data_IF_566823684963
#
_entry.id   IF_566823684963
#
_cell.length_a   1.000
_cell.length_b   1.000
_cell.length_c   1.000
_cell.angle_alpha   90.00
_cell.angle_beta   90.00
_cell.angle_gamma   90.00
#
_symmetry.space_group_name_H-M   'P 1'
#
loop_
_entity.id
_entity.type
_entity.pdbx_description
1 polymer ?
#
# COMPACT_ATOMS: atom_id res chain seq x y z
N UNK A 1 17.70 14.70 -15.13
CA UNK A 1 18.04 13.92 -15.83
C UNK A 1 16.81 12.50 -16.12
N UNK A 2 15.83 11.74 -16.87
CA UNK A 2 15.59 11.03 -16.40
C UNK A 2 16.15 9.57 -17.05
N UNK A 3 16.79 9.03 -16.45
CA UNK A 3 17.51 7.65 -16.81
C UNK A 3 16.69 6.16 -16.50
N UNK A 4 16.16 6.15 -18.44
CA UNK A 4 15.46 5.21 -18.41
C UNK A 4 16.30 3.87 -18.51
N UNK A 5 16.36 2.60 -17.29
CA UNK A 5 16.60 1.56 -17.43
C UNK A 5 15.90 0.49 -18.19
N UNK A 6 16.23 0.14 -19.12
CA UNK A 6 15.22 -0.92 -20.17
C UNK A 6 15.94 -2.14 -19.83
N UNK A 7 15.69 -3.07 -19.38
CA UNK A 7 16.49 -4.06 -18.72
C UNK A 7 15.59 -5.49 -19.66
N UNK A 8 16.15 -6.28 -21.00
CA UNK A 8 15.85 -7.02 -21.48
C UNK A 8 15.87 -8.88 -20.43
N UNK A 9 14.78 -9.07 -21.03
CA UNK A 9 15.16 -10.84 -20.35
C UNK A 9 15.93 -11.11 -22.10
N UNK A 10 16.46 -12.31 -21.60
CA UNK A 10 16.93 -13.07 -22.70
C UNK A 10 15.97 -13.93 -23.72
N UNK A 11 16.49 -13.99 -24.94
CA UNK A 11 15.81 -14.64 -26.55
C UNK A 11 15.14 -15.97 -25.89
N UNK A 12 13.66 -16.32 -25.89
CA UNK A 12 13.31 -18.03 -25.59
C UNK A 12 12.05 -17.33 -27.31
N UNK A 13 12.22 -17.99 -28.21
CA UNK A 13 11.61 -18.37 -29.58
C UNK A 13 9.97 -18.54 -29.07
N UNK A 14 9.26 -17.95 -29.90
CA UNK A 14 7.55 -17.55 -30.12
C UNK A 14 7.57 -18.97 -31.25
N UNK A 15 6.34 -19.55 -30.61
CA UNK A 15 5.44 -20.76 -31.32
C UNK A 15 4.49 -19.94 -32.26
N UNK A 16 4.50 -19.97 -33.63
CA UNK A 16 3.86 -20.18 -34.91
C UNK A 16 2.43 -20.26 -34.47
N UNK A 17 1.63 -19.71 -34.72
CA UNK A 17 -0.27 -19.08 -34.89
C UNK A 17 -0.49 -20.29 -36.02
N UNK A 18 -1.38 -21.44 -34.98
CA UNK A 18 -2.22 -22.44 -35.88
C UNK A 18 -4.05 -21.86 -35.67
N UNK A 19 -4.21 -22.10 -36.32
CA UNK A 19 -5.78 -21.03 -36.61
C UNK A 19 -6.46 -21.89 -36.34
N UNK A 20 -7.59 -22.25 -34.95
CA UNK A 20 -8.93 -23.23 -35.18
C UNK A 20 -9.54 -22.14 -34.95
N UNK A 21 -11.32 -22.21 -35.40
CA UNK A 21 -12.42 -21.48 -35.18
C UNK A 21 -13.29 -21.93 -34.20
N UNK A 22 -13.52 -21.86 -32.40
CA UNK A 22 -13.82 -22.18 -31.69
C UNK A 22 -14.45 -20.50 -30.38
N UNK A 23 -15.54 -20.28 -30.43
CA UNK A 23 -15.46 -19.11 -29.29
C UNK A 23 -15.10 -19.49 -28.37
N UNK A 24 -13.48 -19.06 -27.63
CA UNK A 24 -13.71 -18.82 -26.44
C UNK A 24 -12.94 -17.62 -26.22
N UNK A 25 -13.62 -16.50 -25.39
CA UNK A 25 -12.84 -15.07 -25.36
C UNK A 25 -11.27 -15.76 -24.52
N UNK A 26 -10.60 -15.56 -24.54
CA UNK A 26 -9.44 -15.66 -23.94
C UNK A 26 -9.34 -14.16 -23.67
N UNK A 27 -9.35 -13.39 -22.26
CA UNK A 27 -9.19 -12.21 -21.93
C UNK A 27 -7.49 -12.31 -21.93
N UNK A 28 -6.74 -11.93 -22.83
CA UNK A 28 -4.97 -12.09 -22.41
C UNK A 28 -5.05 -10.77 -21.76
N UNK A 29 -4.57 -11.09 -20.15
CA UNK A 29 -3.88 -10.00 -19.71
C UNK A 29 -2.89 -9.55 -20.10
N UNK A 30 -2.91 -8.33 -20.68
CA UNK A 30 -1.76 -7.60 -21.35
C UNK A 30 -1.41 -7.59 -19.93
N UNK A 31 -0.42 -7.82 -19.19
CA UNK A 31 0.64 -7.75 -18.35
C UNK A 31 1.47 -6.26 -19.15
N UNK A 32 1.04 -5.34 -19.00
CA UNK A 32 1.29 -4.02 -19.17
C UNK A 32 2.90 -4.10 -18.74
N UNK A 33 3.89 -4.49 -19.06
CA UNK A 33 5.38 -3.58 -18.54
C UNK A 33 5.72 -2.17 -17.78
N UNK A 34 5.20 -2.40 -16.26
CA UNK A 34 4.98 -1.30 -15.59
C UNK A 34 6.71 -0.77 -15.43
N UNK A 35 6.48 0.63 -16.09
CA UNK A 35 7.59 1.09 -16.63
C UNK A 35 8.44 1.41 -14.81
N UNK A 36 9.58 1.07 -15.20
CA UNK A 36 10.30 1.11 -13.50
C UNK A 36 11.33 2.56 -13.74
N UNK A 37 11.13 3.39 -13.11
CA UNK A 37 11.73 4.50 -13.04
C UNK A 37 12.69 5.01 -11.56
N UNK A 38 13.74 5.78 -11.90
CA UNK A 38 14.49 5.99 -11.01
C UNK A 38 14.59 7.85 -11.37
N UNK A 39 14.06 8.62 -9.58
CA UNK A 39 14.39 9.93 -9.76
C UNK A 39 15.32 10.45 -8.97
N UNK A 40 15.98 11.12 -9.47
CA UNK A 40 16.73 11.85 -8.47
C UNK A 40 16.75 12.85 -7.59
N UNK A 41 15.58 13.41 -7.78
CA UNK A 41 15.23 14.36 -6.48
C UNK A 41 13.37 14.28 -6.46
N UNK A 42 12.74 14.94 -5.78
CA UNK A 42 11.72 15.00 -5.56
C UNK A 42 10.86 16.51 -6.37
N UNK A 43 11.36 16.85 -6.87
CA UNK A 43 10.85 18.05 -7.90
C UNK A 43 11.06 17.10 -9.06
N UNK A 44 12.03 16.36 -9.60
CA UNK A 44 11.95 15.41 -11.21
C UNK A 44 10.76 14.65 -10.46
N UNK A 45 9.84 13.83 -9.82
CA UNK A 45 8.99 12.89 -9.58
C UNK A 45 7.85 13.74 -9.56
N UNK A 46 7.86 15.29 -8.81
CA UNK A 46 6.77 16.37 -9.05
C UNK A 46 6.37 16.69 -10.14
N UNK A 47 7.26 16.60 -11.48
CA UNK A 47 7.17 17.23 -12.27
C UNK A 47 6.85 16.01 -13.41
N UNK A 48 6.76 15.07 -13.14
CA UNK A 48 6.67 13.54 -13.69
C UNK A 48 5.15 13.34 -13.33
N UNK A 49 4.67 13.59 -12.29
CA UNK A 49 3.06 13.30 -11.72
C UNK A 49 2.58 14.50 -12.11
N UNK A 50 3.13 15.84 -12.10
CA UNK A 50 2.06 17.28 -13.05
C UNK A 50 1.70 16.65 -14.26
N UNK A 51 2.59 15.47 -15.10
CA UNK A 51 2.23 15.54 -16.65
C UNK A 51 1.53 14.16 -16.55
N UNK A 52 1.63 13.51 -15.92
CA UNK A 52 1.09 11.70 -16.11
C UNK A 52 -0.11 11.49 -14.98
N UNK A 53 -0.35 12.05 -13.73
CA UNK A 53 -0.92 11.71 -12.70
C UNK A 53 -2.26 11.05 -13.05
N UNK A 54 -2.79 12.32 -14.44
CA UNK A 54 -4.24 11.40 -14.31
C UNK A 54 -4.18 10.59 -15.72
N UNK A 55 -3.40 9.88 -16.57
CA UNK A 55 -3.29 9.53 -17.64
C UNK A 55 -2.16 8.21 -17.53
N UNK A 56 -1.50 8.14 -16.58
CA UNK A 56 -0.90 6.97 -15.98
C UNK A 56 -1.72 6.06 -14.82
N UNK A 57 -1.52 4.62 -15.24
CA UNK A 57 -2.53 3.92 -14.42
C UNK A 57 -1.51 3.59 -12.88
N UNK A 58 0.12 3.45 -13.08
CA UNK A 58 0.79 3.18 -12.51
C UNK A 58 1.82 3.41 -12.46
N UNK A 59 3.05 3.45 -11.75
CA UNK A 59 5.00 3.45 -12.10
C UNK A 59 5.40 2.87 -10.58
N UNK A 60 6.53 1.96 -11.29
CA UNK A 60 6.92 1.37 -9.68
C UNK A 60 8.17 2.65 -9.80
N UNK A 61 8.57 3.24 -8.55
CA UNK A 61 9.63 3.88 -8.58
C UNK A 61 11.04 2.98 -7.73
N UNK A 62 12.10 2.92 -8.51
CA UNK A 62 13.07 1.91 -7.77
C UNK A 62 13.59 3.06 -6.52
N UNK A 63 13.95 2.64 -5.72
CA UNK A 63 14.00 3.74 -4.40
C UNK A 63 15.19 3.07 -4.10
N UNK A 64 16.22 3.85 -3.40
CA UNK A 64 17.42 2.87 -2.76
C UNK A 64 16.74 2.69 -1.09
N UNK A 65 17.92 1.71 -0.98
CA UNK A 65 17.64 0.93 0.63
C UNK A 65 18.91 2.26 1.39
N UNK A 66 18.67 2.34 2.72
CA UNK A 66 19.32 3.36 3.73
C UNK A 66 20.50 2.32 3.51
N UNK A 67 21.38 4.05 3.46
CA UNK A 67 22.75 4.10 3.03
C UNK A 67 23.57 5.01 2.95
N UNK A 68 25.08 5.03 3.12
CA UNK A 68 25.78 6.67 2.63
C UNK A 68 25.76 6.63 1.21
N UNK A 69 26.13 7.80 0.31
CA UNK A 69 26.72 7.92 -0.51
C UNK A 69 25.63 8.53 -1.92
N UNK A 70 24.65 8.57 -1.87
CA UNK A 70 23.40 8.80 -3.02
C UNK A 70 22.94 9.59 -2.72
N UNK A 71 22.77 11.12 -3.41
CA UNK A 71 21.54 11.41 -2.47
C UNK A 71 20.46 10.98 -4.02
N UNK A 72 18.89 10.45 -3.36
CA UNK A 72 18.20 10.17 -4.62
C UNK A 72 16.98 10.36 -3.56
N UNK A 73 16.15 10.30 -4.29
CA UNK A 73 14.33 10.41 -3.98
C UNK A 73 14.40 9.14 -3.04
N UNK A 74 14.03 9.50 -1.87
CA UNK A 74 13.42 8.53 -0.36
C UNK A 74 12.12 8.12 -0.90
N UNK A 75 11.55 7.21 0.33
CA UNK A 75 10.56 6.73 -0.03
C UNK A 75 9.37 7.82 0.52
N UNK A 76 9.30 8.23 1.90
CA UNK A 76 8.85 9.45 2.22
C UNK A 76 8.52 10.80 1.49
N UNK A 77 9.37 11.15 1.13
CA UNK A 77 9.43 12.14 0.03
C UNK A 77 8.59 11.64 -1.31
N UNK A 78 9.01 10.40 -1.87
CA UNK A 78 8.15 9.90 -2.68
C UNK A 78 6.12 9.80 -2.65
N UNK A 79 6.33 9.28 -1.50
CA UNK A 79 4.91 9.39 -0.56
C UNK A 79 4.14 10.90 -0.54
N UNK A 80 5.02 11.83 0.34
CA UNK A 80 4.54 13.11 0.09
C UNK A 80 4.27 13.88 -0.99
N UNK A 81 4.58 13.54 -2.42
CA UNK A 81 4.30 13.73 -3.44
C UNK A 81 3.62 13.30 -3.95
N UNK A 82 3.55 12.13 -4.03
CA UNK A 82 2.49 11.11 -4.62
C UNK A 82 1.01 11.66 -3.75
N UNK A 83 0.91 11.66 -2.54
CA UNK A 83 -0.56 12.34 -2.22
C UNK A 83 -0.86 13.63 -2.56
N UNK A 84 0.12 14.20 -3.13
CA UNK A 84 -0.39 15.62 -3.16
C UNK A 84 -0.85 15.79 -4.54
N UNK A 85 -0.56 14.64 -5.34
CA UNK A 85 -1.33 14.64 -6.72
C UNK A 85 -2.68 13.18 -6.49
N UNK A 86 -3.10 12.98 -5.25
CA UNK A 86 -4.04 12.15 -5.48
C UNK A 86 -3.89 10.91 -5.50
N UNK A 87 -2.65 10.21 -5.45
CA UNK A 87 -1.68 8.50 -5.59
C UNK A 87 -1.07 8.44 -4.21
N UNK A 88 -1.50 6.82 -4.53
CA UNK A 88 -0.90 6.00 -2.87
C UNK A 88 0.26 4.95 -3.81
N UNK A 89 0.63 4.69 -2.00
CA UNK A 89 1.89 3.33 -2.36
C UNK A 89 1.01 2.26 -2.44
N UNK A 90 1.07 1.14 -3.32
CA UNK A 90 1.17 -0.11 -2.91
C UNK A 90 2.02 -1.04 -2.60
N UNK A 91 2.29 -2.23 -3.56
CA UNK A 91 3.13 -3.66 -3.59
C UNK A 91 4.56 -2.96 -3.46
N UNK A 92 5.47 -3.77 -2.94
CA UNK A 92 6.85 -3.70 -2.70
C UNK A 92 7.37 -4.68 -3.29
N UNK A 93 8.99 -4.56 -4.17
CA UNK A 93 9.26 -6.10 -4.33
C UNK A 93 11.11 -5.89 -3.98
N UNK A 94 11.70 -6.99 -4.21
CA UNK A 94 12.70 -6.63 -4.48
C UNK A 94 13.43 -6.49 -5.67
N UNK A 95 14.35 -5.24 -5.81
CA UNK A 95 15.38 -5.41 -7.02
C UNK A 95 16.80 -5.70 -7.17
N UNK A 96 17.54 -5.39 -6.38
CA UNK A 96 18.63 -5.59 -5.89
C UNK A 96 19.27 -5.41 -4.47
N UNK A 97 20.22 -5.93 -4.44
CA UNK A 97 21.12 -4.96 -3.33
C UNK A 97 20.75 -3.88 -2.21
N UNK A 98 20.83 -2.71 -3.68
CA UNK A 98 20.90 -1.82 -2.87
C UNK A 98 19.68 -0.85 -3.11
N UNK A 99 18.60 -1.26 -3.99
CA UNK A 99 17.69 -0.61 -4.27
C UNK A 99 16.48 -1.60 -3.92
N UNK A 100 15.27 -1.38 -4.40
CA UNK A 100 14.03 -1.62 -4.11
C UNK A 100 12.79 -1.06 -4.83
N UNK A 101 11.74 -1.89 -5.08
CA UNK A 101 10.73 -0.99 -5.70
C UNK A 101 9.23 -1.03 -4.93
N UNK A 102 8.86 0.36 -4.64
CA UNK A 102 7.43 0.50 -4.63
C UNK A 102 6.39 1.06 -5.84
N UNK A 103 5.58 0.43 -6.22
CA UNK A 103 3.89 0.83 -7.17
C UNK A 103 3.96 2.07 -6.45
N UNK A 104 3.29 2.72 -6.79
CA UNK A 104 2.67 4.17 -7.16
C UNK A 104 1.11 3.53 -7.92
N UNK A 105 0.03 4.20 -7.51
CA UNK A 105 -1.23 4.40 -8.12
C UNK A 105 -1.71 5.53 -7.78
N UNK A 106 -2.39 5.93 -8.61
CA UNK A 106 -4.15 6.75 -8.37
C UNK A 106 -4.70 6.11 -7.69
N UNK A 107 -5.15 6.82 -6.24
CA UNK A 107 -6.50 6.49 -5.45
C UNK A 107 -7.64 6.22 -6.55
N UNK A 108 -7.89 4.74 -5.56
CA UNK A 108 -9.35 4.33 -6.39
C UNK A 108 -10.18 4.32 -5.42
N UNK A 109 -11.83 4.96 -5.87
CA UNK A 109 -12.72 5.51 -5.22
C UNK A 109 -12.78 4.70 -3.72
N UNK A 110 -12.51 3.48 -3.77
CA UNK A 110 -12.69 2.80 -2.66
C UNK A 110 -11.28 2.59 -2.22
N UNK A 111 -10.30 3.34 -2.11
CA UNK A 111 -9.05 3.40 -1.32
C UNK A 111 -9.25 3.57 0.15
N UNK A 112 -8.84 3.40 1.19
CA UNK A 112 -9.24 3.48 2.33
C UNK A 112 -7.88 4.67 2.92
N UNK A 113 -8.38 5.59 3.96
CA UNK A 113 -7.41 6.44 4.46
C UNK A 113 -6.60 5.43 5.60
N UNK A 114 -5.34 5.87 5.95
CA UNK A 114 -4.90 5.35 7.30
C UNK A 114 -4.90 7.03 8.11
N UNK A 115 -4.64 6.94 9.05
CA UNK A 115 -4.53 8.10 9.66
C UNK A 115 -3.47 8.68 9.59
N UNK A 116 -2.12 8.30 9.57
CA UNK A 116 -0.81 8.74 8.82
C UNK A 116 -0.87 9.32 7.43
N UNK A 117 -1.49 8.91 7.09
CA UNK A 117 -1.56 9.53 5.30
C UNK A 117 -2.97 11.01 5.80
N UNK A 118 -3.68 10.98 6.78
CA UNK A 118 -4.12 12.15 6.85
C UNK A 118 -3.63 13.19 7.72
N UNK A 119 -2.97 12.84 8.34
CA UNK A 119 -1.68 13.76 9.06
C UNK A 119 -1.09 14.33 8.46
N UNK A 120 -0.12 13.22 7.44
CA UNK A 120 0.75 14.22 6.43
C UNK A 120 -0.18 15.10 4.84
N UNK A 121 -1.18 14.47 5.29
CA UNK A 121 -1.63 15.56 3.76
C UNK A 121 -1.92 16.88 4.66
N UNK A 122 -2.50 16.97 5.66
CA UNK A 122 -3.28 18.15 6.91
C UNK A 122 -1.58 19.01 6.23
N UNK A 123 -0.62 18.33 6.67
CA UNK A 123 0.83 18.96 7.04
C UNK A 123 1.46 19.64 5.38
N UNK A 124 0.82 18.82 4.27
CA UNK A 124 1.32 19.33 3.16
C UNK A 124 0.26 20.00 2.60
N UNK A 125 -1.05 20.29 3.02
CA UNK A 125 -2.24 21.43 2.78
C UNK A 125 -1.46 22.78 3.57
N UNK A 126 -1.33 22.92 4.90
CA UNK A 126 -0.36 23.93 5.80
C UNK A 126 1.09 24.37 4.78
N UNK A 127 1.44 23.47 3.92
CA UNK A 127 2.51 23.84 3.46
C UNK A 127 2.60 24.43 2.16
N UNK A 128 1.04 24.32 1.24
CA UNK A 128 0.76 25.01 0.40
C UNK A 128 1.28 23.54 -0.70
N UNK A 129 1.46 22.86 -0.52
CA UNK A 129 2.07 21.58 -1.53
C UNK A 129 0.65 21.02 -2.37
N UNK A 130 -0.19 20.92 -1.22
CA UNK A 130 -1.37 20.09 -2.18
C UNK A 130 -1.88 20.54 -3.36
N UNK A 131 -1.88 19.74 -4.74
CA UNK A 131 -2.38 19.67 -5.77
C UNK A 131 -3.82 19.30 -6.06
N UNK A 132 -4.40 20.10 -6.71
CA UNK A 132 -5.91 19.79 -6.74
C UNK A 132 -6.29 18.21 -7.01
N UNK A 133 -5.90 18.21 -8.04
CA UNK A 133 -5.98 16.04 -8.15
C UNK A 133 -5.89 15.64 -6.34
N UNK A 134 -5.01 15.99 -5.63
CA UNK A 134 -5.05 15.64 -4.33
C UNK A 134 -5.77 15.81 -3.56
N UNK A 135 -6.35 16.74 -3.93
CA UNK A 135 -7.40 18.19 -2.69
C UNK A 135 -9.35 17.37 -2.98
N UNK A 136 -9.06 17.09 -4.12
CA UNK A 136 -10.49 16.11 -5.08
C UNK A 136 -10.28 14.56 -4.61
N UNK A 137 -9.41 14.06 -3.91
CA UNK A 137 -9.36 12.85 -2.99
C UNK A 137 -9.55 12.91 -1.79
N UNK A 138 -9.31 13.86 -1.24
CA UNK A 138 -9.31 14.03 0.37
C UNK A 138 -11.03 14.72 0.38
N UNK A 139 -11.59 14.98 -0.43
CA UNK A 139 -12.96 15.83 -0.64
C UNK A 139 -13.46 14.73 -0.60
N UNK A 140 -13.07 14.26 -1.56
CA UNK A 140 -14.39 12.61 -1.90
C UNK A 140 -14.23 11.50 -0.95
N UNK A 141 -13.10 11.27 -0.27
CA UNK A 141 -12.79 10.62 1.31
C UNK A 141 -13.50 11.09 2.18
N UNK A 142 -13.53 12.50 2.49
CA UNK A 142 -14.67 13.53 3.56
C UNK A 142 -16.19 12.97 3.16
N UNK A 143 -16.53 13.26 2.02
CA UNK A 143 -18.27 13.21 1.81
C UNK A 143 -18.51 11.98 1.75
N UNK A 144 -18.08 10.75 1.49
CA UNK A 144 -18.41 9.42 1.84
C UNK A 144 -18.17 8.47 3.12
N UNK A 145 -17.10 9.30 4.08
CA UNK A 145 -16.86 8.94 5.61
C UNK A 145 -15.63 8.45 5.42
N UNK A 146 -14.80 7.95 4.28
CA UNK A 146 -13.67 7.19 4.47
C UNK A 146 -12.17 7.86 5.21
N UNK A 147 -13.00 9.36 5.37
CA UNK A 147 -12.23 10.18 6.32
C UNK A 147 -11.79 9.52 7.60
N UNK A 148 -13.34 9.58 8.29
CA UNK A 148 -13.37 9.55 9.36
C UNK A 148 -13.14 8.38 9.67
N UNK A 149 -13.55 6.92 8.82
CA UNK A 149 -12.79 5.77 9.00
C UNK A 149 -11.65 5.16 9.05
N UNK A 150 -10.58 6.49 8.78
CA UNK A 150 -9.15 5.79 8.72
C UNK A 150 -8.94 4.70 9.97
N UNK A 151 -8.06 3.99 9.19
CA UNK A 151 -7.29 3.40 10.07
C UNK A 151 -5.99 3.78 10.74
N UNK A 152 -5.76 3.07 12.24
CA UNK A 152 -5.01 3.22 12.91
C UNK A 152 -3.29 2.51 12.07
N UNK A 153 -2.02 3.62 12.15
CA UNK A 153 -0.78 2.75 11.70
C UNK A 153 -0.02 2.21 12.70
N UNK A 154 0.79 0.91 12.47
CA UNK A 154 1.35 -0.44 13.00
C UNK A 154 1.80 0.41 13.87
N UNK A 155 2.26 1.62 14.32
CA UNK A 155 2.79 2.12 15.55
C UNK A 155 2.22 2.69 16.89
N UNK A 156 0.68 2.90 15.98
CA UNK A 156 -0.35 3.39 16.48
C UNK A 156 -1.85 2.57 17.09
N UNK A 157 -1.29 1.71 16.66
CA UNK A 157 -2.84 0.85 16.85
C UNK A 157 -3.10 0.60 18.16
N UNK A 158 -3.66 0.51 18.65
CA UNK A 158 -4.01 -0.05 20.09
C UNK A 158 -4.65 -1.58 19.96
N UNK A 159 -5.13 -2.46 20.98
CA UNK A 159 -6.06 -3.20 21.35
C UNK A 159 -7.33 -3.10 21.95
N UNK A 160 -8.53 -3.03 20.63
CA UNK A 160 -9.82 -2.37 21.28
C UNK A 160 -10.47 -3.44 22.27
N UNK A 161 -11.35 -2.67 23.14
CA UNK A 161 -11.70 -3.44 24.04
C UNK A 161 -12.17 -4.43 24.09
N UNK A 162 -12.86 -5.10 23.37
CA UNK A 162 -13.66 -6.20 22.85
C UNK A 162 -12.48 -7.68 22.87
N UNK A 163 -11.73 -7.08 21.92
CA UNK A 163 -10.14 -7.82 21.70
C UNK A 163 -9.89 -8.26 23.19
N UNK A 164 -9.61 -7.19 24.21
CA UNK A 164 -9.41 -6.80 25.24
C UNK A 164 -9.83 -7.96 26.37
N UNK A 165 -10.80 -7.96 26.19
CA UNK A 165 -12.31 -8.65 27.11
C UNK A 165 -11.78 -10.44 26.58
N UNK A 166 -11.77 -10.68 25.29
CA UNK A 166 -12.30 -11.95 24.52
C UNK A 166 -10.36 -12.39 24.70
N UNK A 167 -9.45 -11.70 24.60
CA UNK A 167 -7.81 -12.47 25.11
C UNK A 167 -7.98 -12.62 26.65
N UNK A 168 -8.42 -11.88 27.63
CA UNK A 168 -8.79 -11.94 28.89
C UNK A 168 -9.72 -13.13 29.12
N UNK A 169 -10.38 -13.59 28.65
CA UNK A 169 -11.54 -14.85 29.02
C UNK A 169 -10.23 -15.86 28.39
N UNK A 170 -9.35 -16.08 27.50
CA UNK A 170 -8.60 -16.98 27.07
C UNK A 170 -7.29 -16.38 27.32
N UNK A 171 -6.68 -17.21 28.60
CA UNK A 171 -5.65 -16.80 29.12
C UNK A 171 -4.20 -17.39 28.22
N UNK A 172 -4.38 -18.63 27.09
CA UNK A 172 -3.55 -19.07 26.85
C UNK A 172 -3.13 -17.89 25.26
N UNK A 173 -4.14 -17.72 24.60
CA UNK A 173 -4.39 -16.81 23.78
C UNK A 173 -4.02 -15.57 23.59
N UNK A 174 -4.10 -14.77 25.12
CA UNK A 174 -3.81 -14.07 25.89
C UNK A 174 -1.76 -13.46 25.70
N UNK A 175 -1.63 -14.76 26.76
CA UNK A 175 -0.09 -15.04 26.12
C UNK A 175 0.45 -15.21 25.45
N UNK A 176 -0.04 -15.72 24.08
CA UNK A 176 0.60 -15.98 22.66
C UNK A 176 0.68 -14.67 22.02
N UNK A 177 -0.46 -13.97 22.25
CA UNK A 177 -0.49 -12.56 21.71
C UNK A 177 0.54 -11.37 21.99
N UNK A 178 0.92 -11.46 23.40
CA UNK A 178 1.93 -10.80 23.40
C UNK A 178 3.34 -11.08 23.27
N UNK A 179 3.37 -12.42 22.51
CA UNK A 179 5.30 -12.76 21.87
C UNK A 179 4.74 -12.88 20.27
N UNK A 180 3.82 -12.03 20.05
CA UNK A 180 3.47 -12.00 18.82
C UNK A 180 4.41 -10.79 17.85
N UNK A 181 5.08 -10.75 17.01
CA UNK A 181 6.50 -9.79 16.11
C UNK A 181 4.83 -8.59 15.58
N UNK A 182 5.52 -7.47 15.28
CA UNK A 182 4.62 -6.25 15.25
C UNK A 182 4.18 -6.71 13.73
N UNK A 183 3.96 -6.98 12.79
CA UNK A 183 3.55 -7.55 11.72
C UNK A 183 2.15 -8.33 11.88
N UNK A 184 2.47 -9.67 12.32
CA UNK A 184 1.69 -10.37 13.21
C UNK A 184 0.34 -9.64 14.12
N UNK A 185 1.02 -9.06 14.80
CA UNK A 185 -0.07 -8.42 15.78
C UNK A 185 -0.56 -7.32 15.17
N UNK A 186 -0.19 -6.42 14.13
CA UNK A 186 -0.45 -5.26 13.69
C UNK A 186 -1.52 -5.99 12.59
N UNK A 187 -1.45 -6.83 11.92
CA UNK A 187 -2.20 -7.75 11.26
C UNK A 187 -4.08 -8.05 12.01
N UNK A 188 -3.68 -8.55 12.87
CA UNK A 188 -5.09 -8.85 13.68
C UNK A 188 -5.78 -7.88 14.09
N UNK A 189 -4.97 -6.54 14.66
CA UNK A 189 -5.53 -5.66 14.56
C UNK A 189 -5.97 -4.62 13.78
N UNK A 190 -5.54 -4.44 12.60
CA UNK A 190 -5.96 -4.05 11.23
C UNK A 190 -7.36 -5.15 10.19
N UNK A 191 -7.11 -6.17 10.64
CA UNK A 191 -8.50 -6.80 10.34
C UNK A 191 -9.52 -6.56 11.67
N UNK A 192 -9.63 -6.52 12.36
CA UNK A 192 -11.00 -6.46 13.84
C UNK A 192 -11.03 -5.12 13.66
N UNK A 193 -10.52 -3.90 13.37
CA UNK A 193 -10.69 -2.33 12.96
C UNK A 193 -11.39 -2.50 11.37
N UNK A 194 -10.91 -3.25 10.86
CA UNK A 194 -11.85 -3.05 9.01
C UNK A 194 -12.70 -3.53 8.95
N UNK A 195 -13.76 -4.25 9.96
CA UNK A 195 -15.12 -4.83 10.01
C UNK A 195 -16.02 -4.07 10.16
N UNK A 196 -16.42 -3.75 9.24
CA UNK A 196 -17.88 -2.77 9.44
C UNK A 196 -18.79 -3.31 10.33
N UNK A 197 -19.07 -4.38 9.57
CA UNK A 197 -20.50 -5.18 10.69
C UNK A 197 -20.12 -5.64 11.64
N UNK A 198 -21.12 -5.57 12.86
CA UNK A 198 -20.55 -5.86 14.68
C UNK A 198 -20.70 -7.74 14.36
N UNK A 199 -21.17 -8.20 13.66
CA UNK A 199 -21.30 -9.70 13.48
C UNK A 199 -20.16 -9.98 12.35
N UNK A 200 -19.01 -9.43 11.61
CA UNK A 200 -18.56 -9.95 10.74
C UNK A 200 -17.07 -9.52 12.03
N UNK A 201 -17.15 -8.28 12.70
CA UNK A 201 -16.26 -8.12 13.72
C UNK A 201 -15.73 -9.22 15.06
N UNK A 202 -17.10 -9.48 15.79
CA UNK A 202 -17.32 -10.44 16.64
C UNK A 202 -16.60 -12.21 15.90
N UNK A 203 -17.28 -12.40 14.88
CA UNK A 203 -16.95 -13.66 14.10
C UNK A 203 -15.32 -13.32 13.79
N UNK A 204 -14.34 -11.58 13.66
CA UNK A 204 -12.79 -12.08 13.52
C UNK A 204 -12.45 -12.38 14.55
N UNK A 205 -12.66 -11.23 16.00
CA UNK A 205 -12.01 -11.28 17.03
C UNK A 205 -12.46 -13.28 17.95
N UNK A 206 -13.42 -14.12 17.76
CA UNK A 206 -13.68 -15.62 17.99
C UNK A 206 -12.33 -16.30 16.98
N UNK A 207 -12.17 -15.92 16.05
CA UNK A 207 -11.79 -16.44 15.40
C UNK A 207 -9.97 -16.26 15.18
N UNK A 208 -9.53 -15.17 15.73
CA UNK A 208 -8.00 -14.97 16.23
C UNK A 208 -7.78 -15.41 17.65
N UNK A 209 -8.80 -15.44 18.59
CA UNK A 209 -8.81 -15.65 19.88
C UNK A 209 -8.28 -17.33 19.58
N UNK A 210 -9.15 -17.79 18.92
CA UNK A 210 -9.30 -19.21 18.59
C UNK A 210 -7.83 -19.88 18.10
N UNK A 211 -7.44 -19.19 16.87
CA UNK A 211 -5.82 -19.66 16.39
C UNK A 211 -4.94 -19.28 17.32
N UNK A 212 -4.84 -17.73 18.15
CA UNK A 212 -3.89 -17.84 19.15
C UNK A 212 -3.72 -18.33 20.19
N UNK A 213 -4.65 -19.20 20.77
CA UNK A 213 -5.14 -20.53 21.72
C UNK A 213 -4.29 -21.90 21.11
N UNK A 214 -4.02 -21.53 20.19
CA UNK A 214 -3.16 -22.92 19.32
C UNK A 214 -1.93 -22.66 18.67
N UNK A 215 -1.60 -21.60 19.86
CA UNK A 215 -0.18 -20.70 19.46
C UNK A 215 0.14 -20.98 18.25
N UNK A 216 -1.06 -20.28 17.00
CA UNK A 216 -0.88 -20.18 15.44
C UNK A 216 -0.83 -18.24 14.84
N UNK A 217 0.33 -18.40 14.22
CA UNK A 217 -0.01 -16.73 13.62
C UNK A 217 -0.13 -16.40 12.11
N UNK A 218 -0.54 -15.51 11.57
CA UNK A 218 -1.10 -15.01 10.64
C UNK A 218 -0.08 -15.20 9.54
N UNK A 219 1.23 -14.94 9.75
CA UNK A 219 2.51 -15.15 8.88
C UNK A 219 3.56 -15.74 9.64
N UNK A 220 4.08 -16.70 8.78
CA UNK A 220 5.74 -17.19 9.46
C UNK A 220 6.41 -16.57 10.05
#
# INVERSE_FOLDING_TARGET
MITQVHGHPASGAAPECVMTIGRVWFATAVTQDLEIVAFESTEAFEAWLGENHAVSPSIWLKLRKKGPGIVALDYAQALDVALCYGWIDGQKAKFDDQWWLQRFTPRKPSSKWSKVNRDKVAALIEQGRMHPPGQAEIDRAKADGRWEAAYDGAKTATVPNDLAAALTADPAAAAYFETLDRQNRYAILYRIQDAKKAETRARRIEKYVAMLAKSEKLYP
#
